data_IF_633038394516
#
_entry.id   IF_633038394516
#
_cell.length_a   1.000
_cell.length_b   1.000
_cell.length_c   1.000
_cell.angle_alpha   90.00
_cell.angle_beta   90.00
_cell.angle_gamma   90.00
#
_symmetry.space_group_name_H-M   'P 1'
#
loop_
_entity.id
_entity.type
_entity.pdbx_description
1 polymer ?
#
# COMPACT_ATOMS: atom_id res chain seq x y z
N UNK A 1 -6.16 -10.29 22.04
CA UNK A 1 -5.21 -10.12 20.77
C UNK A 1 -5.64 -9.26 19.48
N UNK A 2 -5.40 -8.01 19.53
CA UNK A 2 -5.51 -7.30 18.38
C UNK A 2 -4.87 -7.73 16.81
N UNK A 3 -5.67 -8.66 15.80
CA UNK A 3 -5.30 -9.01 14.20
C UNK A 3 -4.67 -7.97 13.57
N UNK A 4 -3.76 -7.85 13.11
CA UNK A 4 -3.29 -6.60 12.12
C UNK A 4 -3.77 -6.93 10.40
N UNK A 5 -3.88 -8.04 10.50
CA UNK A 5 -4.51 -8.65 9.07
C UNK A 5 -5.63 -8.94 8.93
N UNK A 6 -6.66 -8.11 9.99
CA UNK A 6 -8.13 -8.54 10.02
C UNK A 6 -9.07 -8.03 8.63
N UNK A 7 -9.60 -9.16 8.37
CA UNK A 7 -10.89 -8.95 6.78
C UNK A 7 -11.01 -7.94 6.59
N UNK A 8 -11.85 -7.15 7.51
CA UNK A 8 -12.24 -5.99 7.04
C UNK A 8 -10.57 -4.71 7.14
N UNK A 9 -9.51 -5.03 7.38
CA UNK A 9 -8.72 -3.70 6.95
C UNK A 9 -8.22 -4.35 5.24
N UNK A 10 -8.05 -5.45 4.83
CA UNK A 10 -7.92 -6.05 3.58
C UNK A 10 -9.29 -5.35 2.79
N UNK A 11 -10.49 -5.72 3.35
CA UNK A 11 -11.77 -4.88 2.30
C UNK A 11 -11.83 -3.80 2.31
N UNK A 12 -11.00 -2.55 3.03
CA UNK A 12 -10.63 -0.94 3.08
C UNK A 12 -9.43 -0.63 1.88
N UNK A 13 -8.27 -1.69 1.99
CA UNK A 13 -7.34 -1.53 0.33
C UNK A 13 -7.98 -2.29 -0.33
N UNK A 14 -8.79 -3.48 -0.72
CA UNK A 14 -9.43 -3.31 -1.82
C UNK A 14 -10.36 -2.48 -2.23
N UNK A 15 -10.91 -2.34 -1.37
CA UNK A 15 -12.20 -0.68 -1.91
C UNK A 15 -10.97 0.34 -2.58
N UNK A 16 -10.31 0.79 -1.52
CA UNK A 16 -9.78 2.01 -2.31
C UNK A 16 -8.97 1.60 -3.28
N UNK A 17 -8.53 0.45 -3.44
CA UNK A 17 -7.81 -0.27 -5.08
C UNK A 17 -8.56 0.04 -6.02
N UNK A 18 -9.84 -0.49 -6.22
CA UNK A 18 -11.28 -0.38 -6.57
C UNK A 18 -11.21 0.98 -7.33
N UNK A 19 -11.61 2.20 -5.93
CA UNK A 19 -11.62 3.47 -6.45
C UNK A 19 -10.95 3.95 -7.02
N UNK A 20 -9.72 3.59 -7.12
CA UNK A 20 -8.40 4.40 -7.81
C UNK A 20 -8.57 3.66 -9.43
N UNK A 21 -8.63 2.11 -9.76
CA UNK A 21 -8.89 1.81 -10.79
C UNK A 21 -10.26 2.55 -11.87
N UNK A 22 -10.97 3.16 -11.09
CA UNK A 22 -12.51 3.14 -11.65
C UNK A 22 -12.08 4.66 -11.94
N UNK A 23 -11.53 5.48 -11.40
CA UNK A 23 -10.96 6.84 -11.49
C UNK A 23 -10.60 6.92 -12.72
N UNK A 24 -9.10 5.61 -12.87
CA UNK A 24 -8.43 5.57 -13.76
C UNK A 24 -8.51 5.47 -15.23
N UNK A 25 -10.07 4.88 -14.65
CA UNK A 25 -10.50 4.34 -16.36
C UNK A 25 -11.59 5.66 -16.70
N UNK A 26 -12.27 6.24 -15.60
CA UNK A 26 -12.81 7.89 -16.02
C UNK A 26 -11.91 8.72 -16.86
N UNK A 27 -10.70 8.82 -16.10
CA UNK A 27 -9.92 9.72 -16.33
C UNK A 27 -9.12 9.41 -18.15
N UNK A 28 -9.32 7.99 -18.52
CA UNK A 28 -8.75 7.55 -19.81
C UNK A 28 -10.27 8.11 -20.49
N UNK A 29 -11.23 7.89 -20.03
CA UNK A 29 -12.82 7.63 -21.34
C UNK A 29 -12.65 9.58 -21.25
N UNK A 30 -12.62 10.37 -20.08
CA UNK A 30 -12.36 11.78 -20.48
C UNK A 30 -11.51 12.50 -21.29
N UNK A 31 -9.96 12.05 -21.34
CA UNK A 31 -9.32 12.44 -22.25
C UNK A 31 -9.60 11.55 -23.68
N UNK A 32 -9.32 10.66 -23.46
CA UNK A 32 -10.49 10.16 -24.87
C UNK A 32 -11.35 11.08 -25.91
N UNK A 33 -12.17 11.18 -24.96
CA UNK A 33 -13.48 12.31 -25.50
C UNK A 33 -13.07 13.68 -25.98
N UNK A 34 -12.03 14.09 -24.78
CA UNK A 34 -11.92 15.55 -25.27
C UNK A 34 -10.92 15.38 -26.45
N UNK A 35 -10.05 14.25 -27.11
CA UNK A 35 -9.35 13.94 -27.91
C UNK A 35 -10.04 13.77 -29.34
N UNK A 36 -11.29 13.58 -28.95
CA UNK A 36 -12.26 13.01 -30.59
C UNK A 36 -13.07 14.67 -30.54
N UNK A 37 -13.28 14.91 -29.85
CA UNK A 37 -14.30 16.66 -29.57
C UNK A 37 -13.10 17.34 -30.33
N UNK A 38 -12.27 17.63 -29.91
CA UNK A 38 -11.20 18.53 -30.98
C UNK A 38 -11.15 17.57 -32.05
N UNK A 39 -10.61 17.10 -32.45
CA UNK A 39 -10.40 16.71 -33.87
C UNK A 39 -11.72 16.66 -34.66
N UNK A 40 -12.96 17.00 -34.00
CA UNK A 40 -14.23 17.41 -35.20
C UNK A 40 -14.06 18.67 -35.24
N UNK A 41 -13.88 19.29 -34.26
CA UNK A 41 -13.07 21.09 -34.28
C UNK A 41 -12.31 21.49 -35.64
N UNK A 42 -11.51 20.54 -36.16
CA UNK A 42 -10.78 20.90 -37.05
C UNK A 42 -11.34 21.60 -38.33
N UNK A 43 -10.45 22.94 -38.80
CA UNK A 43 -11.04 23.26 -39.97
C UNK A 43 -9.39 23.30 -40.82
N UNK A 44 -9.69 23.70 -42.15
CA UNK A 44 -8.37 24.15 -42.94
C UNK A 44 -7.68 25.40 -42.14
N UNK A 45 -8.60 26.20 -41.57
CA UNK A 45 -7.58 27.50 -41.13
C UNK A 45 -6.94 27.47 -39.65
N UNK A 46 -7.54 26.22 -38.82
CA UNK A 46 -6.97 26.09 -37.06
C UNK A 46 -6.13 24.61 -37.15
N UNK A 47 -6.00 24.44 -38.33
CA UNK A 47 -5.70 22.54 -38.39
C UNK A 47 -3.86 22.53 -37.38
N UNK A 48 -3.27 23.40 -37.11
CA UNK A 48 -2.20 23.40 -36.87
C UNK A 48 -2.23 23.36 -35.43
N UNK A 49 -2.95 24.39 -35.42
CA UNK A 49 -3.30 24.71 -33.62
C UNK A 49 -3.92 23.59 -33.02
N UNK A 50 -5.26 23.10 -33.58
CA UNK A 50 -6.35 22.05 -32.91
C UNK A 50 -5.15 21.14 -33.19
N UNK A 51 -3.85 20.57 -33.87
CA UNK A 51 -3.35 18.78 -33.52
C UNK A 51 -2.61 19.56 -32.59
N UNK A 52 -2.06 20.75 -32.11
CA UNK A 52 -1.01 20.63 -31.04
C UNK A 52 -1.67 20.89 -29.82
N UNK A 53 -2.86 21.03 -29.44
CA UNK A 53 -3.56 21.06 -28.35
C UNK A 53 -4.46 19.89 -28.15
N UNK A 54 -4.54 19.16 -28.81
CA UNK A 54 -4.61 17.28 -28.96
C UNK A 54 -3.77 17.11 -28.71
N UNK A 55 -2.32 16.79 -29.23
CA UNK A 55 -1.24 16.63 -28.78
C UNK A 55 -0.81 16.70 -27.15
N UNK A 56 -1.14 17.98 -26.70
CA UNK A 56 -1.25 18.44 -25.49
C UNK A 56 -1.71 17.33 -24.49
N UNK A 57 -3.28 17.80 -24.78
CA UNK A 57 -4.27 16.89 -24.00
C UNK A 57 -3.84 15.05 -23.88
N UNK A 58 -3.56 14.75 -25.23
CA UNK A 58 -3.02 13.26 -25.61
C UNK A 58 -2.03 12.90 -24.50
N UNK A 59 -1.24 14.09 -24.41
CA UNK A 59 0.92 13.40 -23.08
C UNK A 59 -0.09 13.57 -22.33
N UNK A 60 -0.59 14.94 -21.76
CA UNK A 60 -1.21 15.35 -20.07
C UNK A 60 -2.15 14.16 -19.72
N UNK A 61 -3.13 13.57 -20.43
CA UNK A 61 -3.75 12.54 -19.54
C UNK A 61 -3.25 11.73 -19.99
N UNK A 62 -2.32 11.26 -20.71
CA UNK A 62 -1.43 9.66 -20.68
C UNK A 62 -0.61 10.00 -19.26
N UNK A 63 0.13 11.13 -19.35
CA UNK A 63 1.23 11.22 -17.91
C UNK A 63 0.19 11.23 -16.40
N UNK A 64 -0.98 11.48 -16.82
CA UNK A 64 -1.70 11.45 -15.35
C UNK A 64 -2.03 9.90 -15.23
N UNK A 65 -2.74 9.29 -15.86
CA UNK A 65 -3.28 7.79 -16.14
C UNK A 65 -1.86 6.47 -15.63
N UNK A 66 -0.76 7.19 -16.09
CA UNK A 66 0.16 6.52 -15.59
C UNK A 66 1.37 6.73 -14.06
N UNK A 67 0.96 8.09 -14.01
CA UNK A 67 0.59 8.67 -12.54
C UNK A 67 -0.32 8.26 -11.61
N UNK A 68 -1.56 7.70 -11.87
CA UNK A 68 -2.25 6.82 -11.06
C UNK A 68 -2.00 5.55 -10.73
N UNK A 69 -1.82 4.80 -11.86
CA UNK A 69 -1.14 3.65 -12.41
C UNK A 69 0.09 3.25 -10.80
N UNK A 70 1.16 4.09 -11.15
CA UNK A 70 2.23 4.11 -10.70
C UNK A 70 2.12 4.16 -9.14
N UNK A 71 1.74 5.32 -8.81
CA UNK A 71 0.94 5.84 -7.40
C UNK A 71 0.05 5.58 -6.31
N UNK A 72 -0.90 4.68 -7.34
CA UNK A 72 -1.97 4.32 -6.37
C UNK A 72 -2.43 3.37 -6.64
N UNK A 73 -2.33 2.56 -8.03
CA UNK A 73 -2.65 1.56 -8.28
C UNK A 73 -1.76 0.12 -7.69
N UNK A 74 -0.15 0.09 -7.92
CA UNK A 74 0.71 -0.21 -8.45
C UNK A 74 1.10 -0.62 -6.68
N UNK A 75 1.08 0.03 -5.49
CA UNK A 75 1.57 0.14 -4.25
C UNK A 75 0.22 -0.30 -3.27
N UNK A 76 -0.87 -0.46 -3.39
CA UNK A 76 -2.05 -1.63 -3.57
C UNK A 76 -2.08 -3.17 -3.36
N UNK A 77 -1.84 -3.17 -5.01
CA UNK A 77 -1.35 -4.28 -5.46
C UNK A 77 -0.59 -4.87 -4.65
N UNK A 78 0.84 -4.67 -4.50
CA UNK A 78 1.88 -5.54 -4.13
C UNK A 78 1.51 -5.71 -2.40
N UNK A 79 0.69 -4.63 -1.37
CA UNK A 79 0.01 -4.58 -0.13
C UNK A 79 -0.36 -6.00 0.04
N UNK A 80 -1.85 -5.98 -0.95
CA UNK A 80 -2.16 -7.24 -1.19
C UNK A 80 -1.65 -8.49 -0.86
N UNK A 81 -0.61 -8.16 -2.13
CA UNK A 81 0.11 -9.45 -2.49
C UNK A 81 0.71 -10.11 -1.28
N UNK A 82 1.33 -9.26 -0.46
CA UNK A 82 2.49 -9.00 0.66
C UNK A 82 1.68 -9.59 1.44
N UNK A 83 0.22 -9.12 2.22
CA UNK A 83 -0.57 -9.67 2.95
C UNK A 83 -1.10 -11.08 3.08
N UNK A 84 -1.41 -11.81 1.61
CA UNK A 84 -1.75 -12.81 1.00
C UNK A 84 -0.54 -13.83 1.06
N UNK A 85 0.36 -13.47 1.04
CA UNK A 85 1.67 -14.43 1.52
C UNK A 85 2.36 -14.63 2.60
N UNK A 86 1.83 -12.88 3.29
CA UNK A 86 1.99 -13.41 5.32
C UNK A 86 0.98 -14.23 5.97
N UNK A 87 -0.12 -14.14 5.02
CA UNK A 87 -1.33 -15.61 5.99
C UNK A 87 -1.24 -16.67 5.54
N UNK A 88 -0.07 -16.95 4.25
CA UNK A 88 0.01 -18.75 3.88
C UNK A 88 1.43 -19.19 4.76
N UNK A 89 2.11 -17.93 5.32
CA UNK A 89 3.23 -18.96 6.13
C UNK A 89 2.36 -19.24 7.50
N UNK A 90 3.48 -20.64 8.55
CA UNK A 90 3.10 -20.74 9.48
C UNK A 90 2.97 -19.90 10.37
N UNK A 91 2.44 -19.79 11.43
CA UNK A 91 2.38 -18.65 12.53
C UNK A 91 2.86 -19.69 13.94
N UNK A 92 3.74 -18.71 13.97
CA UNK A 92 4.59 -18.53 15.33
C UNK A 92 4.54 -18.03 16.15
N UNK A 93 3.77 -18.39 17.67
CA UNK A 93 3.73 -17.46 18.97
C UNK A 93 5.10 -17.17 19.29
N UNK A 94 5.35 -16.20 19.90
CA UNK A 94 6.64 -15.78 20.72
C UNK A 94 6.18 -14.66 22.08
N UNK A 95 6.96 -14.69 22.64
CA UNK A 95 6.26 -14.29 24.17
C UNK A 95 8.25 -13.64 24.44
N UNK A 96 7.70 -11.38 24.71
CA UNK A 96 9.05 -10.85 25.15
C UNK A 96 8.83 -9.73 25.81
N UNK A 97 9.85 -9.04 25.98
CA UNK A 97 9.96 -7.62 26.63
C UNK A 97 10.29 -6.86 24.95
N UNK A 98 9.48 -6.02 24.57
CA UNK A 98 10.28 -5.29 23.55
C UNK A 98 11.49 -4.07 23.81
N UNK A 99 12.92 -4.63 23.21
CA UNK A 99 13.91 -3.58 23.66
C UNK A 99 14.09 -2.63 22.37
N UNK A 100 13.66 -2.59 21.49
CA UNK A 100 14.01 -1.57 20.58
C UNK A 100 12.83 -1.48 19.41
N UNK A 101 12.59 -0.42 19.20
CA UNK A 101 11.94 -0.10 17.68
C UNK A 101 12.67 0.75 16.70
N UNK A 102 12.52 0.28 15.54
CA UNK A 102 13.15 1.03 14.57
C UNK A 102 12.35 1.08 12.83
N UNK A 103 12.15 2.47 12.62
CA UNK A 103 11.17 2.37 11.31
C UNK A 103 12.30 2.08 10.02
N UNK A 104 11.81 1.17 9.23
CA UNK A 104 13.24 0.65 8.02
C UNK A 104 11.66 0.69 6.62
N UNK A 105 12.65 1.36 5.94
CA UNK A 105 11.41 0.67 4.56
C UNK A 105 12.08 -1.03 3.82
N UNK A 106 11.36 -1.58 3.80
CA UNK A 106 11.58 -3.08 3.48
C UNK A 106 12.34 -3.01 2.32
N UNK A 107 11.00 -2.74 1.27
CA UNK A 107 11.23 -2.10 -0.40
C UNK A 107 10.48 -0.99 -0.64
N UNK A 108 10.86 -0.78 -1.95
CA UNK A 108 9.66 0.74 -2.17
C UNK A 108 8.16 1.16 -1.92
N UNK A 109 7.24 -0.49 -1.93
CA UNK A 109 6.00 -0.14 -1.80
C UNK A 109 5.72 -0.73 -0.18
N UNK A 110 6.78 -1.21 1.03
CA UNK A 110 6.23 -1.93 2.04
C UNK A 110 7.34 -0.86 2.52
N UNK A 111 7.22 -0.35 3.66
CA UNK A 111 7.44 -0.22 5.21
C UNK A 111 6.69 -0.52 6.89
N UNK A 112 7.60 -1.44 7.44
CA UNK A 112 7.35 -1.94 8.70
C UNK A 112 8.79 -1.28 9.78
N UNK A 113 8.47 -1.20 11.48
CA UNK A 113 8.71 -1.31 12.45
C UNK A 113 9.33 -2.13 12.63
N UNK A 114 10.74 -2.22 12.35
CA UNK A 114 11.77 -3.49 13.15
C UNK A 114 11.62 -3.32 15.12
N UNK A 115 10.83 -4.66 15.44
CA UNK A 115 10.29 -4.55 16.69
C UNK A 115 11.38 -5.58 17.07
N UNK A 116 12.01 -5.51 18.13
CA UNK A 116 13.45 -6.04 18.74
C UNK A 116 12.64 -7.09 19.66
N UNK A 117 12.58 -8.13 20.10
CA UNK A 117 11.71 -8.97 20.88
C UNK A 117 13.11 -9.63 21.81
N UNK A 118 12.95 -8.80 23.32
CA UNK A 118 13.85 -10.00 23.77
C UNK A 118 12.74 -11.21 24.42
N UNK A 119 13.42 -12.68 24.08
CA UNK A 119 12.70 -13.73 24.93
C UNK A 119 13.77 -14.61 25.54
N UNK A 120 13.80 -15.28 27.03
CA UNK A 120 14.69 -15.77 27.83
C UNK A 120 16.58 -15.69 27.55
N UNK A 121 16.69 -13.72 26.91
CA UNK A 121 17.70 -13.67 26.68
C UNK A 121 18.26 -13.98 25.55
N UNK A 122 17.39 -13.99 24.22
CA UNK A 122 18.00 -14.20 23.02
C UNK A 122 16.95 -13.14 22.27
N UNK A 123 17.60 -12.03 21.70
CA UNK A 123 17.11 -11.39 20.82
C UNK A 123 16.56 -11.43 19.38
N UNK A 124 15.13 -11.29 19.64
CA UNK A 124 14.46 -11.63 17.66
C UNK A 124 14.13 -10.55 17.15
N UNK A 125 14.35 -10.26 16.01
CA UNK A 125 13.86 -9.11 15.30
C UNK A 125 12.23 -9.92 14.40
N UNK A 126 11.42 -8.82 14.53
CA UNK A 126 10.37 -9.08 14.02
C UNK A 126 10.06 -8.01 13.28
N UNK A 127 8.83 -7.53 11.99
CA UNK A 127 8.97 -6.28 11.45
C UNK A 127 6.92 -6.46 11.53
N UNK A 128 7.09 -4.96 11.94
CA UNK A 128 5.65 -4.45 11.66
C UNK A 128 5.02 -3.91 10.81
N UNK A 129 4.26 -4.47 10.08
CA UNK A 129 3.49 -3.39 8.69
C UNK A 129 2.87 -2.51 9.22
N UNK A 130 3.63 -0.82 8.42
CA UNK A 130 2.57 0.20 9.15
C UNK A 130 1.40 0.21 8.32
N UNK A 131 1.04 -0.43 6.88
CA UNK A 131 -0.54 -0.59 6.77
C UNK A 131 -0.91 -1.69 6.98
N UNK A 132 -0.54 -2.37 7.65
CA UNK A 132 -1.46 -3.21 8.81
C UNK A 132 -2.44 -2.54 9.69
N UNK A 133 -1.76 -1.14 10.38
CA UNK A 133 -2.11 -0.73 11.40
C UNK A 133 -0.87 -0.09 11.93
N UNK A 134 -1.30 0.87 13.00
CA UNK A 134 -0.53 1.90 13.39
C UNK A 134 0.10 1.00 14.54
N UNK A 135 1.31 1.33 14.85
CA UNK A 135 2.09 0.61 16.36
C UNK A 135 1.55 0.95 17.32
N UNK A 136 0.90 -0.06 17.94
CA UNK A 136 0.26 0.14 19.29
C UNK A 136 1.31 0.11 20.56
N UNK A 137 3.25 -0.77 20.44
CA UNK A 137 3.21 -0.68 21.33
C UNK A 137 4.46 -0.62 21.82
N UNK A 138 4.97 0.05 22.91
CA UNK A 138 6.38 0.86 23.26
C UNK A 138 7.62 0.11 23.42
N UNK A 139 8.89 0.87 23.50
CA UNK A 139 9.89 0.01 23.97
C UNK A 139 9.61 -0.75 25.82
N UNK A 140 9.80 -1.44 26.18
CA UNK A 140 9.71 -1.82 27.66
C UNK A 140 8.37 -2.60 27.75
N UNK A 141 7.14 -2.30 26.79
CA UNK A 141 6.32 -3.52 27.23
C UNK A 141 6.82 -4.58 26.95
N UNK A 142 5.87 -5.53 28.02
CA UNK A 142 5.64 -7.19 27.54
C UNK A 142 4.57 -7.96 27.11
N UNK A 143 4.91 -7.73 25.48
CA UNK A 143 4.07 -8.41 24.43
C UNK A 143 4.05 -9.73 23.92
N UNK A 144 3.04 -10.09 23.97
CA UNK A 144 2.58 -11.83 23.73
C UNK A 144 2.40 -11.96 21.73
N UNK A 145 3.33 -11.88 21.23
CA UNK A 145 2.92 -11.72 19.61
C UNK A 145 2.59 -13.24 18.59
N UNK A 146 1.55 -13.17 17.52
CA UNK A 146 2.01 -14.26 16.57
C UNK A 146 2.96 -13.82 15.26
N UNK A 147 3.62 -14.62 15.08
CA UNK A 147 4.33 -13.82 13.70
C UNK A 147 4.15 -15.61 12.65
N UNK A 148 4.14 -14.88 11.10
CA UNK A 148 4.17 -15.22 9.96
C UNK A 148 5.74 -14.98 9.32
N UNK A 149 6.96 -15.87 9.31
CA UNK A 149 7.87 -15.77 9.01
C UNK A 149 8.54 -14.29 9.82
N UNK A 150 9.16 -13.41 9.69
CA UNK A 150 9.44 -12.15 10.80
C UNK A 150 8.32 -10.96 10.66
N UNK A 151 6.96 -11.52 10.16
CA UNK A 151 5.94 -10.45 9.83
C UNK A 151 5.25 -10.92 11.36
N UNK A 152 4.56 -9.65 12.08
CA UNK A 152 3.85 -9.37 13.56
C UNK A 152 2.33 -9.44 12.88
N UNK A 153 1.51 -10.99 13.09
CA UNK A 153 0.58 -10.64 12.65
C UNK A 153 -0.54 -10.59 13.59
N UNK A 154 -0.58 -10.56 14.35
CA UNK A 154 -1.40 -10.45 15.86
C UNK A 154 -0.36 -10.01 17.05
N UNK A 155 -0.64 -9.57 18.17
CA UNK A 155 -0.07 -8.34 19.07
C UNK A 155 -0.67 -8.05 20.42
N UNK A 156 -0.73 -8.68 21.57
CA UNK A 156 -1.09 -8.49 23.08
C UNK A 156 -0.31 -7.52 24.11
N UNK A 157 -0.54 -6.51 24.14
CA UNK A 157 0.32 -6.08 25.68
C UNK A 157 -0.14 -6.85 27.02
N UNK A 158 1.16 -7.68 27.54
CA UNK A 158 0.38 -8.12 28.83
C UNK A 158 0.60 -7.47 29.91
N UNK A 159 -0.08 -6.96 30.51
CA UNK A 159 0.08 -5.82 31.56
C UNK A 159 0.27 -6.72 32.78
N UNK A 160 1.40 -6.34 33.35
CA UNK A 160 1.54 -7.47 35.04
C UNK A 160 0.78 -7.20 35.79
#
# INVERSE_FOLDING_TARGET
MKDLYEDNNIEKIQFKKRCNIAICIALSIISLAACIILTVFVTRDNKTVMLAVTCVVAVTGGWFIIADIMLAILPYKYLLRHIEAVRSYVKVPACGQVDGIKYMTVNKWLSAYEVTITENGVKNIFLWNTAAGGLSIKVGDKVKIVSASRFIISCEVVDE
#
